data_IF_283338424922
#
_entry.id   IF_283338424922
#
_cell.length_a   1.000
_cell.length_b   1.000
_cell.length_c   1.000
_cell.angle_alpha   90.00
_cell.angle_beta   90.00
_cell.angle_gamma   90.00
#
_symmetry.space_group_name_H-M   'P 1'
#
loop_
_entity.id
_entity.type
_entity.pdbx_description
1 polymer ?
#
# COMPACT_ATOMS: atom_id res chain seq x y z
N UNK A 1 23.98 -27.13 14.83
CA UNK A 1 24.82 -25.94 14.52
C UNK A 1 25.00 -25.38 12.71
N UNK A 2 23.56 -26.07 12.39
CA UNK A 2 22.86 -25.57 11.02
C UNK A 2 21.85 -25.16 10.97
N UNK A 3 20.91 -24.27 11.84
CA UNK A 3 19.87 -23.49 11.36
C UNK A 3 19.98 -22.25 11.20
N UNK A 4 21.06 -21.73 11.92
CA UNK A 4 21.50 -19.72 12.26
C UNK A 4 22.17 -20.11 11.13
N UNK A 5 23.05 -20.62 10.05
CA UNK A 5 24.08 -20.61 9.22
C UNK A 5 22.98 -20.51 7.62
N UNK A 6 22.19 -21.62 7.56
CA UNK A 6 21.07 -21.47 6.87
C UNK A 6 20.14 -20.01 6.69
N UNK A 7 19.95 -19.80 8.46
CA UNK A 7 19.46 -18.13 8.33
C UNK A 7 20.36 -17.35 7.91
N UNK A 8 21.74 -17.06 8.11
CA UNK A 8 22.67 -16.02 7.26
C UNK A 8 23.15 -16.35 5.96
N UNK A 9 23.40 -17.50 5.09
CA UNK A 9 23.08 -17.60 3.94
C UNK A 9 22.31 -17.29 3.15
N UNK A 10 20.93 -17.11 3.65
CA UNK A 10 19.61 -16.71 3.47
C UNK A 10 19.75 -15.07 3.56
N UNK A 11 20.23 -14.63 4.02
CA UNK A 11 20.59 -12.96 4.22
C UNK A 11 21.75 -12.33 3.81
N UNK A 12 22.77 -12.78 2.87
CA UNK A 12 23.41 -12.70 2.06
C UNK A 12 22.59 -12.73 0.91
N UNK A 13 21.90 -11.86 0.66
CA UNK A 13 21.69 -11.07 -0.95
C UNK A 13 22.59 -11.22 -1.93
N UNK A 14 22.54 -12.48 -2.37
CA UNK A 14 23.82 -12.37 -3.86
C UNK A 14 23.69 -11.67 -4.43
N UNK A 15 25.16 -11.29 -4.39
CA UNK A 15 25.65 -10.10 -5.29
C UNK A 15 25.08 -9.44 -6.22
N UNK A 16 24.19 -10.74 -7.24
CA UNK A 16 23.37 -10.83 -8.37
C UNK A 16 22.29 -10.26 -8.55
N UNK A 17 21.29 -9.97 -7.60
CA UNK A 17 20.34 -9.62 -7.06
C UNK A 17 20.06 -8.35 -6.24
N UNK A 18 20.83 -7.52 -6.37
CA UNK A 18 21.10 -6.23 -5.39
C UNK A 18 21.35 -5.37 -6.91
N UNK A 19 20.93 -3.95 -6.78
CA UNK A 19 20.26 -3.09 -7.62
C UNK A 19 21.37 -2.55 -8.47
N UNK A 20 23.12 -2.46 -7.76
CA UNK A 20 23.97 -2.31 -8.15
C UNK A 20 24.44 -3.22 -9.27
N UNK A 21 24.38 -4.59 -9.43
CA UNK A 21 25.09 -5.40 -10.42
C UNK A 21 23.87 -5.91 -11.57
N UNK A 22 22.76 -4.89 -11.55
CA UNK A 22 21.91 -5.59 -12.46
C UNK A 22 21.73 -4.03 -13.69
N UNK A 23 22.19 -4.91 -15.11
CA UNK A 23 21.95 -4.36 -16.21
C UNK A 23 20.61 -3.65 -16.26
N UNK A 24 20.09 -2.00 -15.88
CA UNK A 24 18.92 -1.65 -15.94
C UNK A 24 18.09 -1.13 -17.10
N UNK A 25 19.82 -1.36 -17.99
CA UNK A 25 19.34 -0.78 -19.31
C UNK A 25 18.60 -1.96 -20.09
N UNK A 26 18.62 -3.06 -19.97
CA UNK A 26 17.63 -4.09 -20.87
C UNK A 26 16.05 -4.30 -20.54
N UNK A 27 16.01 -3.13 -19.41
CA UNK A 27 14.53 -3.12 -19.21
C UNK A 27 13.74 -1.61 -19.80
N UNK A 28 13.62 -1.96 -21.27
CA UNK A 28 13.00 -0.77 -21.93
C UNK A 28 11.16 -1.01 -22.24
N UNK A 29 10.86 -2.01 -22.05
CA UNK A 29 9.52 -2.55 -22.77
C UNK A 29 8.62 -1.83 -21.57
N UNK A 30 7.87 -0.88 -21.97
CA UNK A 30 7.00 -0.21 -21.25
C UNK A 30 5.37 -0.45 -21.69
N UNK A 31 4.26 -2.04 -21.03
CA UNK A 31 3.13 -1.36 -21.54
C UNK A 31 2.68 0.17 -20.99
N UNK A 32 1.37 0.41 -21.71
CA UNK A 32 0.41 1.28 -20.94
C UNK A 32 0.24 1.43 -19.67
N UNK A 33 -0.23 -0.23 -19.59
CA UNK A 33 -0.58 -0.81 -18.17
C UNK A 33 0.43 -0.48 -16.87
N UNK A 34 1.60 -0.62 -17.84
CA UNK A 34 2.83 -0.20 -16.89
C UNK A 34 3.11 0.92 -16.53
N UNK A 35 2.43 2.32 -17.47
CA UNK A 35 2.52 3.73 -17.19
C UNK A 35 1.17 4.13 -16.15
N UNK A 36 0.36 3.65 -16.62
CA UNK A 36 -0.38 3.52 -15.54
C UNK A 36 0.08 3.07 -13.52
N UNK A 37 0.19 2.03 -13.58
CA UNK A 37 0.46 1.36 -12.41
C UNK A 37 1.69 2.26 -11.82
N UNK A 38 2.55 3.15 -12.93
CA UNK A 38 3.99 4.30 -11.94
C UNK A 38 3.37 5.69 -11.46
N UNK A 39 1.85 5.79 -12.71
CA UNK A 39 1.26 7.03 -11.93
C UNK A 39 0.32 6.76 -10.67
N UNK A 40 -0.28 5.49 -10.62
CA UNK A 40 -0.62 4.93 -9.32
C UNK A 40 0.43 5.13 -8.36
N UNK A 41 2.14 4.70 -8.14
CA UNK A 41 2.95 4.62 -7.28
C UNK A 41 2.72 6.35 -6.73
N UNK A 42 2.65 7.23 -7.60
CA UNK A 42 2.69 8.67 -7.15
C UNK A 42 1.65 9.42 -6.15
N UNK A 43 0.64 8.67 -7.07
CA UNK A 43 -0.53 8.80 -6.75
C UNK A 43 -0.85 8.27 -4.70
N UNK A 44 -0.61 7.04 -4.55
CA UNK A 44 -0.24 6.09 -3.76
C UNK A 44 0.61 6.86 -2.25
N UNK A 45 1.32 7.57 -2.77
CA UNK A 45 2.37 8.57 -2.14
C UNK A 45 1.47 9.69 -1.83
N UNK A 46 1.12 10.25 -2.44
CA UNK A 46 0.11 11.48 -2.38
C UNK A 46 -1.15 11.49 -1.36
N UNK A 47 -1.68 10.34 -1.75
CA UNK A 47 -3.03 9.83 -0.51
C UNK A 47 -2.37 9.63 0.61
N UNK A 48 -1.15 9.00 0.77
CA UNK A 48 -0.27 9.40 1.92
C UNK A 48 -0.39 10.33 2.94
N UNK A 49 0.56 10.94 2.24
CA UNK A 49 0.51 12.57 3.01
C UNK A 49 -0.94 13.29 3.02
N UNK A 50 -1.91 13.02 2.41
CA UNK A 50 -2.90 13.59 2.58
C UNK A 50 -3.95 12.91 3.54
N UNK A 51 -3.41 11.27 3.71
CA UNK A 51 -4.35 11.00 5.17
C UNK A 51 -3.31 11.56 6.25
N UNK A 52 -2.09 11.37 6.51
CA UNK A 52 -1.38 12.03 7.86
C UNK A 52 -1.86 13.52 8.20
N UNK A 53 -1.90 13.97 6.93
CA UNK A 53 -2.21 15.74 6.93
C UNK A 53 -3.93 16.01 7.59
N UNK A 54 -4.59 14.83 7.25
CA UNK A 54 -6.26 14.49 7.45
C UNK A 54 -6.02 14.26 9.68
N UNK A 55 -5.32 13.20 9.31
CA UNK A 55 -5.38 13.02 10.87
C UNK A 55 -4.32 13.67 11.50
N UNK A 56 -3.66 14.42 11.56
CA UNK A 56 -2.81 16.08 12.18
C UNK A 56 -3.93 16.83 12.62
N UNK A 57 -4.99 17.52 11.33
CA UNK A 57 -5.82 18.22 11.48
C UNK A 57 -6.74 17.54 12.07
N UNK A 58 -6.98 16.41 12.73
CA UNK A 58 -7.63 15.97 13.29
C UNK A 58 -7.47 16.37 14.93
N UNK A 59 -6.14 15.70 14.90
CA UNK A 59 -5.31 14.98 16.05
C UNK A 59 -5.46 16.71 16.86
N UNK A 60 -4.92 18.34 16.13
CA UNK A 60 -4.74 19.86 16.58
C UNK A 60 -6.62 19.84 17.10
N UNK A 61 -7.83 19.73 15.97
CA UNK A 61 -9.28 20.03 16.43
C UNK A 61 -9.61 19.39 17.91
N UNK A 62 -9.24 18.16 17.82
CA UNK A 62 -10.13 17.35 18.63
C UNK A 62 -8.83 17.79 20.16
N UNK A 63 -7.74 17.62 20.37
CA UNK A 63 -6.76 17.61 21.64
C UNK A 63 -6.22 18.96 21.82
N UNK A 64 -6.22 19.91 20.98
CA UNK A 64 -5.97 21.16 21.24
C UNK A 64 -7.21 22.14 21.35
N UNK A 65 -8.18 22.09 20.31
CA UNK A 65 -9.14 23.05 20.21
C UNK A 65 -10.16 21.76 21.11
N UNK A 66 -10.71 20.84 21.82
CA UNK A 66 -12.00 20.36 22.24
C UNK A 66 -12.93 20.70 21.57
N UNK A 67 -12.98 21.03 20.18
CA UNK A 67 -13.69 20.80 19.33
C UNK A 67 -14.24 19.15 18.38
N UNK A 68 -15.60 19.62 18.58
CA UNK A 68 -15.49 18.21 16.90
C UNK A 68 -15.12 18.88 15.51
N UNK A 69 -14.74 18.20 14.94
CA UNK A 69 -14.56 18.42 13.34
C UNK A 69 -16.20 18.63 12.32
N UNK A 70 -16.92 18.76 12.80
CA UNK A 70 -17.99 18.10 12.34
C UNK A 70 -19.62 19.28 13.46
N UNK A 71 -20.25 19.73 13.23
CA UNK A 71 -21.21 20.70 13.70
C UNK A 71 -22.37 18.99 14.50
N UNK A 72 -22.55 17.84 13.59
CA UNK A 72 -23.19 16.74 14.19
C UNK A 72 -22.50 16.07 15.55
N UNK A 73 -23.18 15.76 16.48
CA UNK A 73 -22.66 15.21 17.63
C UNK A 73 -22.69 13.83 17.33
N UNK A 74 -21.66 13.15 17.74
CA UNK A 74 -21.91 12.10 17.69
C UNK A 74 -22.96 11.13 18.62
N UNK A 75 -22.89 9.72 18.74
CA UNK A 75 -24.21 9.26 19.52
C UNK A 75 -22.74 8.98 20.62
N UNK A 76 -21.75 8.78 20.23
CA UNK A 76 -20.74 8.61 21.73
C UNK A 76 -20.64 9.73 22.51
N UNK A 77 -20.13 9.98 23.76
CA UNK A 77 -19.82 10.97 24.40
C UNK A 77 -18.39 11.55 23.98
N UNK A 78 -18.24 12.52 23.58
CA UNK A 78 -17.14 13.45 23.24
C UNK A 78 -15.68 12.93 24.14
N UNK A 79 -15.59 13.20 25.50
CA UNK A 79 -14.24 12.44 26.28
C UNK A 79 -13.85 11.28 26.04
N UNK A 80 -15.13 10.30 25.53
CA UNK A 80 -15.02 8.54 25.06
C UNK A 80 -14.09 8.54 23.92
N UNK A 81 -14.94 9.42 22.66
CA UNK A 81 -14.14 9.84 21.46
C UNK A 81 -12.78 10.12 21.55
N UNK A 82 -12.69 10.94 21.93
CA UNK A 82 -11.62 11.63 21.99
C UNK A 82 -10.33 10.69 22.69
N UNK A 83 -10.55 10.29 23.75
CA UNK A 83 -9.34 9.62 23.92
C UNK A 83 -9.10 8.53 22.58
N UNK A 84 -10.42 7.80 22.24
CA UNK A 84 -10.44 6.50 21.19
C UNK A 84 -9.60 6.93 20.16
N UNK A 85 -9.77 8.40 19.37
CA UNK A 85 -9.49 9.30 18.31
C UNK A 85 -7.67 9.50 18.95
N UNK A 86 -7.60 10.00 20.01
CA UNK A 86 -5.50 9.95 20.45
C UNK A 86 -5.28 8.99 20.22
N UNK A 87 -6.01 7.69 21.06
CA UNK A 87 -4.95 6.61 21.01
C UNK A 87 -4.78 5.81 19.51
N UNK A 88 -5.87 6.24 18.79
CA UNK A 88 -5.36 5.62 17.26
C UNK A 88 -4.70 6.40 16.20
N UNK A 89 -4.66 7.71 16.55
CA UNK A 89 -3.56 8.47 15.93
C UNK A 89 -2.26 8.31 16.21
N UNK A 90 -2.06 8.21 17.56
CA UNK A 90 -0.67 7.63 18.51
C UNK A 90 -0.39 6.21 18.11
N UNK A 91 -1.25 5.44 17.83
CA UNK A 91 -0.47 4.48 17.30
C UNK A 91 -0.49 4.11 15.76
N UNK A 92 -1.25 5.08 14.87
CA UNK A 92 -1.19 4.85 13.55
C UNK A 92 0.61 5.56 13.80
N UNK A 93 0.92 7.11 13.72
CA UNK A 93 2.15 7.66 13.70
C UNK A 93 3.46 6.43 14.27
N UNK A 94 3.02 6.14 15.50
CA UNK A 94 4.41 4.81 15.92
C UNK A 94 4.36 3.50 14.68
N UNK A 95 3.46 3.15 14.30
CA UNK A 95 3.53 2.17 13.50
C UNK A 95 4.01 2.41 12.29
N UNK A 96 3.87 3.90 11.86
CA UNK A 96 4.39 4.67 10.73
C UNK A 96 5.52 4.90 10.50
N UNK A 97 6.23 5.32 12.03
CA UNK A 97 7.90 5.23 12.27
C UNK A 97 8.55 3.95 12.07
N UNK A 98 7.99 2.61 12.55
CA UNK A 98 8.00 1.38 12.89
C UNK A 98 8.65 1.20 11.06
N UNK A 99 7.68 1.02 10.59
CA UNK A 99 7.27 0.98 9.18
C UNK A 99 8.33 1.50 8.35
N UNK A 100 8.66 2.51 8.64
CA UNK A 100 9.98 3.59 7.92
C UNK A 100 11.21 3.15 8.64
N UNK A 101 11.26 2.50 9.86
CA UNK A 101 12.35 2.08 10.44
C UNK A 101 13.08 0.65 9.27
N UNK A 102 12.17 0.10 9.32
CA UNK A 102 12.25 -1.39 8.87
C UNK A 102 12.57 -1.22 7.26
N UNK A 103 11.81 -0.20 6.56
CA UNK A 103 12.09 -0.06 5.21
C UNK A 103 13.36 0.95 4.70
N UNK A 104 14.07 1.57 5.59
CA UNK A 104 14.71 1.75 5.75
C UNK A 104 16.50 1.06 5.76
N UNK A 105 15.97 0.26 6.30
CA UNK A 105 16.96 -0.72 6.53
C UNK A 105 16.92 -1.66 5.22
N UNK A 106 15.87 -1.88 4.48
CA UNK A 106 16.09 -2.34 2.96
C UNK A 106 16.23 -1.66 1.89
N UNK A 107 16.26 -0.47 2.10
CA UNK A 107 16.34 0.74 1.13
C UNK A 107 18.11 0.86 1.40
N UNK A 108 18.93 0.10 2.61
CA UNK A 108 20.34 0.19 3.04
C UNK A 108 20.53 -0.88 2.02
N UNK A 109 20.36 -2.16 1.88
CA UNK A 109 20.72 -3.08 1.74
C UNK A 109 20.91 -3.56 0.16
N UNK A 110 19.95 -2.95 -0.36
CA UNK A 110 19.82 -2.76 -1.77
C UNK A 110 19.26 -3.88 -2.52
N UNK A 111 18.73 -5.00 -1.93
CA UNK A 111 18.37 -5.95 -2.52
C UNK A 111 17.10 -6.00 -3.35
N UNK A 112 16.66 -6.43 -4.42
CA UNK A 112 15.56 -5.92 -5.37
C UNK A 112 14.45 -7.03 -4.92
N UNK A 113 14.43 -7.91 -4.10
CA UNK A 113 13.63 -8.69 -3.80
C UNK A 113 13.22 -8.46 -2.93
N UNK A 114 13.74 -7.74 -1.65
CA UNK A 114 14.00 -6.93 -0.61
C UNK A 114 12.78 -6.06 -0.32
N UNK A 115 13.11 -5.31 -1.66
CA UNK A 115 12.77 -4.02 -2.14
C UNK A 115 11.41 -4.31 -2.51
N UNK A 116 11.60 -5.51 -3.28
CA UNK A 116 9.94 -5.63 -3.62
C UNK A 116 8.58 -5.85 -3.14
N UNK A 117 9.27 -6.74 -1.98
CA UNK A 117 8.65 -6.92 -0.88
C UNK A 117 8.22 -6.08 0.07
N UNK A 118 9.10 -4.89 -0.01
CA UNK A 118 8.50 -3.58 1.11
C UNK A 118 8.10 -2.86 0.10
N UNK A 119 6.53 -2.38 0.50
CA UNK A 119 5.83 -1.31 -0.06
C UNK A 119 6.14 0.15 -0.02
N UNK A 120 7.24 0.58 1.35
CA UNK A 120 7.75 1.71 1.08
C UNK A 120 9.13 2.00 0.66
N UNK A 121 9.79 0.94 0.70
CA UNK A 121 11.04 0.81 -0.04
C UNK A 121 10.78 0.68 -1.94
N UNK A 122 10.06 -0.03 -1.93
CA UNK A 122 9.60 0.14 -3.30
C UNK A 122 9.11 1.56 -4.15
N UNK A 123 8.44 2.07 -3.55
CA UNK A 123 7.75 3.35 -3.49
C UNK A 123 9.15 4.22 -3.75
N UNK A 124 10.07 4.00 -2.64
CA UNK A 124 11.40 5.10 -2.52
C UNK A 124 12.22 4.69 -3.90
N UNK A 125 12.15 3.24 -3.94
CA UNK A 125 13.17 3.00 -5.48
C UNK A 125 12.53 3.58 -6.86
N UNK A 126 11.43 3.77 -6.95
CA UNK A 126 10.37 3.72 -8.25
C UNK A 126 10.29 5.29 -8.57
N UNK A 127 10.59 5.90 -7.04
CA UNK A 127 10.46 7.36 -7.05
C UNK A 127 11.95 8.30 -7.19
N UNK A 128 12.95 8.29 -6.09
CA UNK A 128 14.13 8.58 -6.00
C UNK A 128 15.17 7.92 -6.66
N UNK A 129 14.78 7.07 -7.36
CA UNK A 129 16.12 6.28 -7.84
C UNK A 129 16.89 5.09 -7.39
N UNK A 130 18.39 5.54 -7.85
CA UNK A 130 19.26 5.30 -7.49
C UNK A 130 20.43 6.33 -6.51
N UNK A 131 21.38 5.69 -5.49
CA UNK A 131 22.49 6.79 -5.75
C UNK A 131 23.67 6.32 -6.73
N UNK A 132 22.91 5.82 -7.46
CA UNK A 132 24.17 5.56 -8.92
C UNK A 132 24.37 7.16 -9.90
N UNK A 133 25.44 7.66 -9.74
CA UNK A 133 25.40 8.96 -10.70
C UNK A 133 25.14 8.95 -12.20
N UNK A 134 25.00 7.03 -12.67
CA UNK A 134 25.17 6.57 -13.89
C UNK A 134 23.85 7.66 -14.20
N UNK A 135 23.56 8.18 -14.99
CA UNK A 135 22.14 8.71 -16.20
C UNK A 135 21.18 7.53 -16.03
N UNK A 136 21.50 6.19 -16.08
CA UNK A 136 20.72 5.11 -15.97
C UNK A 136 19.75 4.71 -15.06
N UNK A 137 20.07 5.36 -14.05
CA UNK A 137 19.51 4.83 -12.25
C UNK A 137 18.72 5.53 -12.05
N UNK A 138 17.75 5.53 -13.07
CA UNK A 138 16.43 6.35 -13.13
C UNK A 138 15.78 5.38 -12.08
N UNK A 139 14.38 6.32 -11.33
CA UNK A 139 13.22 5.60 -10.32
C UNK A 139 12.80 4.42 -11.33
N UNK A 140 12.41 5.39 -12.52
CA UNK A 140 11.44 4.59 -13.83
C UNK A 140 12.11 3.16 -14.09
N UNK A 141 13.56 3.27 -14.17
CA UNK A 141 14.13 1.72 -15.01
C UNK A 141 13.99 0.79 -13.39
N UNK A 142 14.02 1.26 -12.21
CA UNK A 142 13.94 0.51 -11.13
C UNK A 142 12.60 0.04 -11.16
N UNK A 143 11.50 0.81 -11.06
CA UNK A 143 10.10 0.47 -11.52
C UNK A 143 9.79 -0.47 -12.26
N UNK A 144 10.40 -0.62 -13.71
CA UNK A 144 10.12 -1.66 -14.82
C UNK A 144 11.16 -2.98 -14.64
N UNK A 145 11.72 -2.83 -13.54
CA UNK A 145 11.87 -4.12 -13.05
C UNK A 145 11.25 -4.81 -12.08
N UNK A 146 10.52 -3.84 -11.32
CA UNK A 146 9.44 -4.22 -10.63
C UNK A 146 8.10 -4.92 -11.26
N UNK A 147 8.22 -3.92 -12.07
CA UNK A 147 6.48 -4.15 -13.11
C UNK A 147 7.24 -5.76 -13.94
N UNK A 148 7.97 -5.59 -14.35
CA UNK A 148 8.36 -7.11 -14.79
C UNK A 148 8.29 -8.57 -13.83
N UNK A 149 8.58 -8.44 -12.75
CA UNK A 149 8.54 -9.26 -11.60
C UNK A 149 6.89 -9.66 -11.08
N UNK A 150 6.52 -8.58 -11.52
CA UNK A 150 4.87 -8.71 -11.33
C UNK A 150 4.05 -9.43 -12.30
N UNK A 151 4.17 -9.50 -13.94
CA UNK A 151 3.78 -9.63 -15.05
C UNK A 151 3.81 -11.17 -15.19
N UNK A 152 5.19 -11.94 -14.71
CA UNK A 152 4.86 -13.53 -14.94
C UNK A 152 5.16 -14.31 -13.43
N UNK A 153 2.96 -14.14 -13.53
CA UNK A 153 3.17 -14.72 -12.00
C UNK A 153 2.25 -16.17 -12.27
N UNK A 154 2.84 -17.02 -11.66
CA UNK A 154 1.65 -18.19 -11.48
C UNK A 154 0.82 -18.15 -10.39
N UNK A 155 -0.63 -18.56 -10.50
CA UNK A 155 -1.82 -18.44 -9.90
C UNK A 155 -1.42 -18.39 -8.68
N UNK A 156 -0.67 -19.59 -7.49
CA UNK A 156 0.00 -19.41 -6.11
C UNK A 156 0.44 -18.93 -5.62
N UNK A 157 1.44 -18.13 -6.74
CA UNK A 157 2.58 -16.88 -5.91
C UNK A 157 1.73 -15.71 -5.99
N UNK A 158 0.60 -15.73 -6.82
CA UNK A 158 -0.09 -14.74 -7.08
C UNK A 158 -0.77 -14.45 -5.38
N UNK A 159 -1.54 -15.78 -5.23
CA UNK A 159 -2.60 -15.75 -3.66
C UNK A 159 -1.33 -15.84 -2.63
N UNK A 160 -0.18 -16.36 -2.72
CA UNK A 160 0.83 -15.97 -2.13
C UNK A 160 1.21 -14.91 -1.54
N UNK A 161 1.91 -13.72 -2.82
CA UNK A 161 1.58 -12.34 -2.63
C UNK A 161 0.74 -11.67 -2.08
N UNK A 162 -0.47 -11.69 -2.21
CA UNK A 162 -1.84 -10.92 -2.27
C UNK A 162 -1.70 -11.46 -0.45
N UNK A 163 -2.02 -12.43 0.39
CA UNK A 163 -1.72 -12.50 1.05
C UNK A 163 -0.97 -12.28 2.21
N UNK A 164 0.23 -12.14 1.32
CA UNK A 164 1.95 -11.21 2.38
C UNK A 164 1.43 -9.96 2.58
N UNK A 165 1.06 -9.19 1.29
CA UNK A 165 0.58 -7.69 1.46
C UNK A 165 -0.67 -6.96 2.02
N UNK A 166 -1.96 -8.23 2.25
CA UNK A 166 -2.69 -7.86 2.98
C UNK A 166 -2.45 -7.98 4.54
N UNK A 167 -1.91 -8.84 4.84
CA UNK A 167 -0.77 -8.85 6.09
C UNK A 167 -0.16 -7.92 6.45
N UNK A 168 0.77 -7.55 5.34
CA UNK A 168 1.35 -6.24 5.99
C UNK A 168 1.52 -5.39 6.67
N UNK A 169 -0.05 -4.65 6.21
CA UNK A 169 -0.53 -3.47 6.75
C UNK A 169 -1.97 -3.95 7.88
N UNK A 170 -2.41 -5.36 8.76
CA UNK A 170 -3.20 -5.49 9.10
C UNK A 170 -3.50 -4.90 10.20
N UNK A 171 -1.95 -4.78 10.84
CA UNK A 171 -2.43 -4.03 12.35
C UNK A 171 -2.79 -2.56 12.18
N UNK A 172 -1.74 -1.48 11.22
CA UNK A 172 -2.80 -0.58 11.21
C UNK A 172 -4.49 -0.44 10.69
N UNK A 173 -4.52 -1.03 9.94
CA UNK A 173 -6.15 -0.77 9.47
C UNK A 173 -7.28 -1.60 10.40
N UNK A 174 -6.85 -2.49 11.35
CA UNK A 174 -7.34 -2.80 12.19
C UNK A 174 -7.73 -1.91 13.38
N UNK A 175 -6.69 -1.43 14.09
CA UNK A 175 -6.38 -0.94 15.39
C UNK A 175 -6.11 0.76 15.40
N UNK A 176 -5.55 1.06 14.38
CA UNK A 176 -5.18 2.41 13.85
C UNK A 176 -6.06 2.98 13.51
N UNK A 177 -7.07 2.82 12.08
CA UNK A 177 -7.73 2.98 10.90
C UNK A 177 -9.61 2.62 11.75
N UNK A 178 -9.49 0.90 12.28
CA UNK A 178 -10.60 0.83 12.39
C UNK A 178 -11.78 1.29 13.58
N UNK A 179 -11.07 2.00 15.18
CA UNK A 179 -11.96 2.41 15.71
C UNK A 179 -12.36 4.02 15.03
N UNK A 180 -12.08 4.49 14.41
CA UNK A 180 -11.93 6.13 13.75
C UNK A 180 -12.75 6.00 12.73
N UNK A 181 -12.79 4.52 11.98
CA UNK A 181 -14.24 4.46 11.24
C UNK A 181 -15.00 4.17 11.46
N UNK A 182 -14.74 3.53 12.45
CA UNK A 182 -16.20 3.05 12.97
C UNK A 182 -17.10 4.24 13.77
N UNK A 183 -15.87 5.28 14.23
CA UNK A 183 -17.05 6.47 14.84
C UNK A 183 -17.71 7.14 13.94
N UNK A 184 -16.63 7.62 12.93
CA UNK A 184 -16.91 8.00 11.70
C UNK A 184 -18.21 7.64 11.11
N UNK A 185 -18.16 6.46 10.78
CA UNK A 185 -19.66 5.15 10.69
C UNK A 185 -20.40 5.87 10.74
N UNK A 186 -20.75 5.63 12.69
CA UNK A 186 -21.76 5.85 13.52
C UNK A 186 -22.62 7.11 13.28
N UNK A 187 -21.22 8.08 12.98
CA UNK A 187 -21.56 9.40 12.88
C UNK A 187 -22.50 9.78 11.45
N UNK A 188 -22.14 8.97 10.47
CA UNK A 188 -22.78 8.74 9.05
C UNK A 188 -23.58 8.58 9.10
N UNK A 189 -24.21 7.49 9.84
CA UNK A 189 -25.41 6.67 9.87
C UNK A 189 -26.29 7.55 11.35
N UNK A 190 -25.87 8.38 12.03
CA UNK A 190 -26.84 9.38 12.78
C UNK A 190 -27.33 10.64 11.62
N UNK A 191 -26.64 10.91 10.81
CA UNK A 191 -27.01 11.64 9.67
C UNK A 191 -28.12 11.24 8.98
N UNK A 192 -28.00 9.84 8.63
CA UNK A 192 -28.62 8.95 7.85
C UNK A 192 -30.49 9.19 8.61
N UNK A 193 -29.79 9.22 9.89
CA UNK A 193 -31.28 9.09 11.08
C UNK A 193 -31.84 10.13 11.43
N UNK A 194 -31.40 11.22 11.41
CA UNK A 194 -31.53 12.58 12.16
C UNK A 194 -32.66 13.34 11.76
N UNK A 195 -33.43 13.18 10.50
CA UNK A 195 -34.46 13.64 10.41
C UNK A 195 -35.14 13.00 8.85
N UNK A 196 -36.73 12.75 8.77
CA UNK A 196 -38.01 12.82 7.68
C UNK A 196 -38.22 11.57 7.38
N UNK A 197 -38.01 10.34 7.70
CA UNK A 197 -39.05 9.09 7.41
C UNK A 197 -39.50 8.21 8.05
N UNK A 198 -40.70 7.44 8.60
CA UNK A 198 -41.01 6.87 9.83
C UNK A 198 -40.91 5.09 9.11
N UNK A 199 -40.11 4.34 9.55
CA UNK A 199 -39.97 2.92 8.75
C UNK A 199 -41.38 2.86 7.75
N UNK A 200 -40.49 1.88 6.81
CA UNK A 200 -40.31 0.75 6.37
C UNK A 200 -39.16 0.05 5.20
N UNK A 201 -39.21 -0.95 5.37
CA UNK A 201 -37.57 -1.71 4.53
C UNK A 201 -36.01 -0.80 4.07
N UNK A 202 -34.72 -1.50 4.61
CA UNK A 202 -33.44 -1.19 4.82
C UNK A 202 -33.37 -1.57 3.25
N UNK A 203 -33.18 -1.19 2.27
CA UNK A 203 -32.75 -1.24 0.77
C UNK A 203 -31.40 -0.63 0.79
N UNK A 204 -30.62 -1.30 0.51
CA UNK A 204 -29.41 -0.50 0.90
C UNK A 204 -28.65 0.94 -0.60
N UNK A 205 -30.34 0.53 -1.58
CA UNK A 205 -29.62 1.81 -2.24
C UNK A 205 -30.98 2.82 -1.97
N UNK A 206 -31.87 2.48 -1.19
CA UNK A 206 -32.36 3.41 -0.78
C UNK A 206 -32.27 4.41 0.17
N UNK A 207 -31.23 3.70 1.45
CA UNK A 207 -29.91 4.42 2.24
C UNK A 207 -29.17 5.55 1.65
N UNK A 208 -28.73 4.82 0.02
CA UNK A 208 -27.47 5.45 -0.50
C UNK A 208 -28.46 6.93 -1.08
N UNK A 209 -29.73 6.70 -1.59
CA UNK A 209 -30.02 7.91 -1.96
C UNK A 209 -30.61 8.78 -1.22
N UNK A 210 -30.85 8.66 0.45
CA UNK A 210 -31.21 9.40 1.29
C UNK A 210 -30.21 10.32 1.59
N UNK A 211 -28.70 9.39 1.64
CA UNK A 211 -27.78 9.79 1.51
C UNK A 211 -27.06 10.89 1.51
N UNK A 212 -27.55 10.84 -0.13
CA UNK A 212 -27.25 11.66 -1.16
C UNK A 212 -27.83 13.38 -1.22
N UNK A 213 -29.62 12.87 -0.85
CA UNK A 213 -30.41 14.15 -0.42
C UNK A 213 -30.13 14.96 0.63
N UNK A 214 -29.93 14.26 2.24
CA UNK A 214 -29.26 14.81 3.05
C UNK A 214 -28.08 15.98 2.87
N UNK A 215 -27.03 14.91 2.20
CA UNK A 215 -25.54 15.67 1.81
C UNK A 215 -26.29 16.84 0.90
N UNK A 216 -27.30 17.20 0.44
CA UNK A 216 -27.43 17.98 -0.68
C UNK A 216 -28.04 19.16 -0.26
N UNK A 217 -29.19 18.79 0.92
CA UNK A 217 -29.41 20.05 2.10
C UNK A 217 -28.27 20.87 2.79
N UNK A 218 -27.09 19.75 3.11
CA UNK A 218 -26.10 19.90 4.38
C UNK A 218 -25.68 20.81 3.23
N UNK A 219 -25.50 20.74 2.19
CA UNK A 219 -24.32 21.80 1.26
C UNK A 219 -24.56 23.23 1.00
N UNK A 220 -26.14 23.05 0.98
CA UNK A 220 -27.18 24.67 1.02
C UNK A 220 -26.80 25.68 2.48
N UNK A 221 -26.09 24.91 3.15
CA UNK A 221 -26.07 25.34 4.50
C UNK A 221 -24.87 25.81 4.76
N UNK A 222 -23.69 24.46 5.04
CA UNK A 222 -22.35 24.53 5.30
C UNK A 222 -21.85 23.82 4.01
N UNK A 223 -21.18 24.62 2.96
CA UNK A 223 -19.97 23.62 2.26
C UNK A 223 -19.00 22.94 3.08
N UNK A 224 -18.17 23.75 4.25
CA UNK A 224 -17.55 22.80 5.07
C UNK A 224 -17.76 21.59 5.13
N UNK A 225 -18.48 21.28 6.22
CA UNK A 225 -19.26 20.64 6.58
C UNK A 225 -19.43 18.98 5.48
N UNK A 226 -20.34 19.85 4.78
CA UNK A 226 -20.29 18.40 3.58
C UNK A 226 -19.06 18.13 3.06
N UNK A 227 -18.41 18.80 2.80
CA UNK A 227 -16.80 18.44 2.34
C UNK A 227 -16.10 17.77 3.27
N UNK A 228 -16.50 17.52 4.18
CA UNK A 228 -16.10 16.60 6.05
C UNK A 228 -16.31 15.57 5.71
N UNK A 229 -17.92 15.54 5.46
CA UNK A 229 -18.94 14.48 5.30
C UNK A 229 -18.78 13.82 4.39
N UNK A 230 -18.55 13.99 3.19
CA UNK A 230 -18.05 13.26 1.69
C UNK A 230 -16.64 12.75 2.04
N UNK A 231 -15.64 13.38 2.28
CA UNK A 231 -14.26 12.49 2.47
C UNK A 231 -14.50 11.45 3.38
N UNK A 232 -15.41 11.77 5.09
CA UNK A 232 -15.53 10.35 5.96
C UNK A 232 -16.18 9.05 5.11
N UNK A 233 -17.12 9.91 4.47
CA UNK A 233 -18.12 8.73 3.85
C UNK A 233 -16.87 8.18 2.64
N UNK A 234 -16.71 8.80 1.97
CA UNK A 234 -15.60 8.37 1.13
C UNK A 234 -13.97 6.87 1.87
N UNK A 235 -13.21 7.39 2.75
CA UNK A 235 -12.78 7.14 3.64
C UNK A 235 -13.44 6.03 4.17
N UNK A 236 -14.04 5.91 4.46
CA UNK A 236 -15.01 3.98 4.82
C UNK A 236 -15.42 3.69 3.91
N UNK A 237 -15.77 3.86 3.05
CA UNK A 237 -15.49 3.14 1.89
C UNK A 237 -14.12 2.01 1.55
N UNK A 238 -13.49 2.93 1.56
CA UNK A 238 -12.44 2.14 0.82
C UNK A 238 -11.33 1.77 2.29
N UNK A 239 -11.53 2.24 3.61
CA UNK A 239 -11.47 1.09 4.51
C UNK A 239 -12.36 -0.49 4.74
N UNK A 240 -13.10 -0.28 4.14
CA UNK A 240 -14.39 -1.22 4.09
C UNK A 240 -13.99 -2.37 2.99
N UNK A 241 -13.30 -1.71 1.83
CA UNK A 241 -12.60 -2.65 1.06
C UNK A 241 -11.21 -2.94 1.37
N UNK A 242 -10.52 -2.25 2.16
CA UNK A 242 -9.33 -2.89 2.48
C UNK A 242 -9.38 -4.06 3.83
N UNK A 243 -10.58 -4.23 4.32
CA UNK A 243 -11.12 -5.10 5.34
C UNK A 243 -11.59 -6.19 4.41
N UNK A 244 -12.49 -6.13 3.66
CA UNK A 244 -12.79 -7.51 2.97
C UNK A 244 -11.31 -7.95 2.22
N UNK A 245 -10.63 -7.04 1.92
CA UNK A 245 -9.69 -8.02 1.43
C UNK A 245 -8.40 -8.57 2.44
N UNK A 246 -8.79 -8.22 3.47
CA UNK A 246 -7.65 -8.58 4.52
C UNK A 246 -8.78 -10.22 4.72
N UNK A 247 -9.85 -10.11 5.24
CA UNK A 247 -10.56 -11.27 5.17
C UNK A 247 -10.69 -12.56 4.16
N UNK A 248 -10.43 -12.17 3.09
CA UNK A 248 -10.41 -12.50 1.95
C UNK A 248 -8.79 -13.52 1.96
N UNK A 249 -7.68 -12.45 2.02
CA UNK A 249 -6.61 -13.09 2.67
C UNK A 249 -6.26 -14.19 3.56
N UNK A 250 -7.31 -13.79 5.02
CA UNK A 250 -7.21 -14.61 5.86
C UNK A 250 -7.54 -15.92 5.28
N UNK A 251 -8.98 -15.89 4.87
CA UNK A 251 -9.29 -17.35 4.00
C UNK A 251 -8.17 -17.90 3.40
N UNK A 252 -7.72 -17.31 2.60
CA UNK A 252 -7.01 -18.12 1.41
C UNK A 252 -5.17 -18.20 2.78
N UNK A 253 -5.14 -17.45 3.54
CA UNK A 253 -4.21 -17.95 4.37
C UNK A 253 -4.12 -19.76 4.78
N UNK A 254 -5.60 -19.63 5.30
CA UNK A 254 -6.23 -20.65 6.62
C UNK A 254 -6.16 -21.80 5.82
N UNK A 255 -7.02 -21.70 4.56
CA UNK A 255 -7.60 -23.13 3.93
C UNK A 255 -6.67 -23.19 2.57
N UNK A 256 -5.51 -22.46 1.77
CA UNK A 256 -4.81 -23.09 1.14
C UNK A 256 -3.45 -23.12 1.55
N UNK A 257 -2.80 -21.70 2.19
CA UNK A 257 -1.26 -21.23 2.15
C UNK A 257 -0.96 -22.29 3.21
N UNK A 258 -1.61 -22.22 4.15
CA UNK A 258 -1.34 -23.41 5.23
C UNK A 258 -0.59 -24.98 4.97
N UNK A 259 -1.91 -25.60 4.01
CA UNK A 259 -1.29 -26.56 3.49
C UNK A 259 -0.39 -26.64 2.39
N UNK A 260 -0.19 -25.54 1.86
CA UNK A 260 0.83 -25.62 0.47
C UNK A 260 2.22 -25.44 0.72
N UNK A 261 2.31 -24.44 1.82
CA UNK A 261 3.80 -24.05 2.26
C UNK A 261 4.68 -24.57 3.24
N UNK A 262 5.10 -25.53 2.78
CA UNK A 262 6.82 -26.19 3.38
C UNK A 262 7.48 -25.72 4.04
N UNK A 263 7.21 -24.50 3.97
CA UNK A 263 8.40 -23.30 4.77
C UNK A 263 8.52 -22.47 5.55
N UNK A 264 8.95 -22.10 6.78
CA UNK A 264 8.86 -21.68 8.28
C UNK A 264 8.16 -20.43 8.12
N UNK A 265 7.73 -19.71 7.02
CA UNK A 265 7.60 -18.47 7.01
C UNK A 265 6.27 -17.78 5.53
N UNK A 266 5.44 -17.37 5.66
CA UNK A 266 5.07 -16.59 4.19
C UNK A 266 6.05 -15.86 3.85
N UNK A 267 6.47 -14.53 4.41
CA UNK A 267 7.73 -14.26 4.15
C UNK A 267 8.95 -15.02 2.86
N UNK A 268 9.34 -15.77 3.78
CA UNK A 268 10.62 -16.35 3.14
C UNK A 268 9.77 -17.19 1.70
N UNK A 269 8.51 -17.90 2.10
CA UNK A 269 8.20 -18.61 0.58
C UNK A 269 8.27 -17.22 -0.57
N UNK A 270 7.55 -16.06 0.06
CA UNK A 270 7.21 -14.67 -1.08
C UNK A 270 9.05 -14.81 -1.48
N UNK A 271 9.63 -14.55 -0.60
CA UNK A 271 11.02 -13.58 -0.90
C UNK A 271 12.11 -15.33 -2.07
N UNK A 272 12.20 -16.26 -1.65
CA UNK A 272 12.04 -17.00 -2.34
C UNK A 272 12.06 -17.31 -4.07
N UNK A 273 10.23 -17.19 -4.19
CA UNK A 273 10.24 -16.76 -5.15
C UNK A 273 10.18 -15.45 -6.10
N UNK A 274 9.69 -14.67 -5.49
CA UNK A 274 10.78 -13.25 -5.98
C UNK A 274 12.23 -13.49 -6.78
N UNK A 275 13.04 -13.56 -5.66
CA UNK A 275 14.25 -14.46 -6.04
C UNK A 275 14.22 -15.07 -7.49
N UNK A 276 13.78 -15.88 -6.98
CA UNK A 276 13.81 -17.09 -8.17
C UNK A 276 13.50 -16.62 -9.89
N UNK A 277 12.63 -15.58 -9.67
CA UNK A 277 11.72 -15.09 -11.09
C UNK A 277 13.15 -13.96 -11.17
N UNK A 278 13.61 -12.97 -10.52
CA UNK A 278 14.41 -12.38 -10.75
C UNK A 278 16.41 -12.99 -11.24
N UNK A 279 16.30 -13.94 -10.99
CA UNK A 279 17.53 -14.65 -12.08
C UNK A 279 16.82 -14.94 -12.95
N UNK A 280 15.34 -15.58 -13.47
CA UNK A 280 15.52 -15.85 -14.43
C UNK A 280 14.78 -14.87 -15.43
N UNK A 281 14.94 -13.41 -15.08
CA UNK A 281 14.76 -11.95 -15.82
C UNK A 281 16.47 -11.90 -16.07
N UNK A 282 17.01 -11.99 -15.04
CA UNK A 282 18.51 -11.48 -15.48
C UNK A 282 19.29 -12.35 -16.39
N UNK A 283 18.79 -14.07 -16.53
CA UNK A 283 19.07 -14.48 -17.38
C UNK A 283 18.60 -14.27 -18.59
N UNK A 284 17.82 -14.50 -18.69
CA UNK A 284 16.83 -13.86 -19.86
C UNK A 284 17.59 -12.61 -20.54
N UNK A 285 17.60 -11.00 -19.42
CA UNK A 285 18.41 -10.38 -20.40
C UNK A 285 19.53 -10.47 -20.68
N UNK A 286 20.02 -11.15 -19.72
CA UNK A 286 21.86 -11.27 -20.50
C UNK A 286 22.31 -12.63 -21.44
N UNK A 287 21.59 -13.36 -22.13
CA UNK A 287 21.20 -13.59 -23.16
C UNK A 287 20.79 -13.44 -24.50
N UNK A 288 20.80 -12.41 -24.07
CA UNK A 288 20.97 -11.24 -25.23
C UNK A 288 21.16 -10.18 -25.32
N UNK A 289 22.78 -10.63 -25.30
CA UNK A 289 23.76 -9.25 -25.68
C UNK A 289 23.51 -8.58 -27.19
N UNK A 290 23.66 -7.44 -27.00
CA UNK A 290 23.69 -6.75 -28.34
C UNK A 290 24.23 -7.18 -29.26
N UNK A 291 23.40 -8.10 -30.11
CA UNK A 291 23.77 -8.12 -31.53
C UNK A 291 23.48 -6.93 -32.44
N UNK A 292 23.38 -5.44 -32.14
CA UNK A 292 23.92 -4.06 -32.85
C UNK A 292 24.83 -3.49 -32.85
N UNK A 293 26.20 -4.02 -31.71
CA UNK A 293 27.20 -2.94 -32.04
C UNK A 293 28.57 -4.09 -31.96
N UNK A 294 28.78 -4.53 -32.82
CA UNK A 294 29.63 -4.80 -33.63
C UNK A 294 30.03 -4.95 -35.11
N UNK A 295 30.89 -4.18 -35.49
CA UNK A 295 31.71 -4.15 -36.77
C UNK A 295 30.41 -3.37 -37.81
N UNK A 296 30.49 -2.27 -38.17
CA UNK A 296 30.27 -1.42 -39.52
C UNK A 296 31.80 -1.46 -39.77
N UNK A 297 32.33 -2.22 -40.84
CA UNK A 297 34.47 -2.07 -41.06
C UNK A 297 33.75 -0.02 -41.91
N UNK A 298 34.88 0.27 -41.37
CA UNK A 298 35.18 1.66 -42.21
C UNK A 298 35.53 1.04 -43.66
N UNK A 299 34.88 2.12 -44.51
CA UNK A 299 35.76 2.42 -45.74
C UNK A 299 36.35 2.85 -45.54
N UNK A 300 37.65 2.40 -46.01
CA UNK A 300 39.11 2.99 -46.65
C UNK A 300 38.75 3.66 -47.81
N UNK A 301 39.27 4.62 -47.97
CA UNK A 301 39.45 5.58 -49.31
C UNK A 301 40.86 5.11 -49.50
#
# INVERSE_FOLDING_TARGET
MGYFDSFQRQKEVSAEHKFEYINLRDFKKSSFYTRIAFVWVYLSVLIGVLCVAADTYTAVILLVFNRWSSQIKPIIPFNVAKIIFAVCIGLSYLLYIIDWWHATGVIKRGGVADAYMDSIALRWHSICGGKRKDKEDTGWKRFLVFARLTEKRGRRDYVALFTYFSFKGWTRVLFAEGPRVVINTLTLVSVIRADLIPDDSTEAFSAMGRFFENIGHLYKENRVQTLILGTMTFTTILWLFTIIQLIIACNMYLFYLVHVIGETSLKDYCRKRVDKRMTKIVINSSQYPDTKHQHTPHPQK
#
